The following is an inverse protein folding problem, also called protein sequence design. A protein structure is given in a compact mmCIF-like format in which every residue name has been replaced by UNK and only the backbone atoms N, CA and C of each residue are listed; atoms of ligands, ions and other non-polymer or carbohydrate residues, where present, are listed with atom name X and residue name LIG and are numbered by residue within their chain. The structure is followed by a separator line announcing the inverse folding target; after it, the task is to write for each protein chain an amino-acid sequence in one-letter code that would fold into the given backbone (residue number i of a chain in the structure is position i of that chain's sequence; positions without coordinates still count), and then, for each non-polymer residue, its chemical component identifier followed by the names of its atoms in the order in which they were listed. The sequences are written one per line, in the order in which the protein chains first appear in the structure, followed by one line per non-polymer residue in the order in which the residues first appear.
data_IF_135116996072
#
_entry.id   IF_135116996072
#
_cell.length_a   1.000
_cell.length_b   1.000
_cell.length_c   1.000
_cell.angle_alpha   90.00
_cell.angle_beta   90.00
_cell.angle_gamma   90.00
#
_symmetry.space_group_name_H-M   'P 1'
#
loop_
_entity.id
_entity.type
_entity.pdbx_description
1 polymer ?
#
# COMPACT_ATOMS: atom_id res chain seq x y z
N UNK A 1 -36.60 41.26 -23.11
CA UNK A 1 -36.09 39.67 -23.45
C UNK A 1 -34.94 39.20 -24.29
N UNK A 2 -33.54 39.49 -23.43
CA UNK A 2 -31.97 39.24 -23.66
C UNK A 2 -32.11 38.03 -23.76
N UNK A 3 -31.52 37.32 -24.69
CA UNK A 3 -31.01 35.92 -25.20
C UNK A 3 -29.39 36.37 -24.79
N UNK A 4 -28.80 36.10 -23.69
CA UNK A 4 -27.39 36.09 -23.49
C UNK A 4 -26.93 34.96 -24.42
N UNK A 5 -26.02 35.24 -25.69
CA UNK A 5 -25.39 34.08 -26.28
C UNK A 5 -23.80 33.62 -25.50
N UNK A 6 -24.23 32.65 -24.92
CA UNK A 6 -22.68 32.05 -24.49
C UNK A 6 -21.99 31.81 -25.76
N UNK A 7 -20.75 31.96 -26.33
CA UNK A 7 -20.04 31.53 -26.66
C UNK A 7 -19.70 30.12 -26.88
N UNK A 8 -19.53 29.47 -27.97
CA UNK A 8 -19.51 27.82 -28.47
C UNK A 8 -18.01 27.55 -27.68
N UNK A 9 -17.10 28.53 -27.95
CA UNK A 9 -15.91 28.31 -27.37
C UNK A 9 -15.66 27.92 -25.74
N UNK A 10 -16.31 29.22 -24.97
CA UNK A 10 -16.41 29.46 -23.28
C UNK A 10 -17.06 27.55 -22.94
N UNK A 11 -18.09 26.98 -23.56
CA UNK A 11 -18.52 25.69 -23.17
C UNK A 11 -17.93 24.64 -23.68
N UNK A 12 -17.19 24.70 -25.11
CA UNK A 12 -15.56 23.85 -25.59
C UNK A 12 -14.95 24.35 -23.96
N UNK A 13 -14.02 25.15 -23.77
CA UNK A 13 -13.13 25.16 -22.71
C UNK A 13 -13.98 24.36 -21.39
N UNK A 14 -14.84 24.63 -20.75
CA UNK A 14 -15.74 24.30 -19.57
C UNK A 14 -15.82 22.67 -19.91
N UNK A 15 -16.06 22.59 -21.02
CA UNK A 15 -16.00 20.91 -21.27
C UNK A 15 -14.54 20.49 -21.66
N UNK A 16 -13.48 20.94 -21.88
CA UNK A 16 -12.04 20.27 -22.14
C UNK A 16 -11.14 20.27 -20.41
N UNK A 17 -11.97 21.42 -19.29
CA UNK A 17 -11.71 21.22 -18.26
C UNK A 17 -12.59 20.32 -17.78
N UNK A 18 -13.40 19.12 -18.33
CA UNK A 18 -14.53 18.33 -17.15
C UNK A 18 -13.77 17.17 -17.49
N UNK A 19 -12.82 16.68 -18.10
CA UNK A 19 -12.46 15.69 -18.56
C UNK A 19 -11.40 14.89 -18.09
N UNK A 20 -10.76 15.65 -16.73
CA UNK A 20 -9.76 15.13 -16.06
C UNK A 20 -9.57 14.81 -14.61
N UNK A 21 -10.76 14.34 -14.15
CA UNK A 21 -10.90 13.48 -12.81
C UNK A 21 -10.78 12.08 -13.23
N UNK A 22 -9.09 11.24 -13.60
CA UNK A 22 -9.18 10.13 -13.69
C UNK A 22 -9.88 9.04 -12.91
N UNK A 23 -10.66 8.55 -12.91
CA UNK A 23 -11.23 7.47 -11.82
C UNK A 23 -10.19 7.07 -10.91
N UNK A 24 -10.51 6.41 -9.97
CA UNK A 24 -9.45 6.04 -8.89
C UNK A 24 -8.84 4.67 -9.58
N UNK A 25 -7.46 4.00 -9.78
CA UNK A 25 -7.73 3.46 -10.00
C UNK A 25 -7.75 2.19 -10.08
N UNK A 26 -8.54 1.08 -10.88
CA UNK A 26 -8.72 -0.42 -10.60
C UNK A 26 -7.84 -1.27 -9.75
N UNK A 27 -8.20 -1.68 -8.72
CA UNK A 27 -7.11 -2.64 -8.56
C UNK A 27 -7.95 -4.40 -8.39
N UNK A 28 -6.79 -5.44 -8.34
CA UNK A 28 -7.72 -6.70 -8.38
C UNK A 28 -6.07 -7.69 -8.00
N UNK A 29 -6.32 -8.48 -6.90
CA UNK A 29 -5.42 -9.34 -6.90
C UNK A 29 -6.03 -10.77 -6.19
N UNK A 30 -4.92 -11.24 -5.97
CA UNK A 30 -5.37 -13.31 -6.06
C UNK A 30 -3.91 -13.61 -5.13
N UNK A 31 -4.05 -14.21 -4.58
CA UNK A 31 -2.79 -15.13 -3.74
C UNK A 31 -2.58 -16.70 -3.94
N UNK A 32 -2.08 -17.24 -3.95
CA UNK A 32 -1.25 -18.64 -3.89
C UNK A 32 -1.43 -19.41 -2.32
N UNK A 33 -2.43 -20.05 -1.84
CA UNK A 33 -2.59 -20.67 -0.67
C UNK A 33 -2.00 -22.24 -0.82
N UNK A 34 -1.37 -22.37 -0.03
CA UNK A 34 -0.38 -23.86 0.60
C UNK A 34 -1.73 -25.00 0.47
N UNK A 35 -1.59 -25.75 -0.69
CA UNK A 35 -2.05 -27.29 -0.37
C UNK A 35 -3.60 -26.72 -1.32
N UNK A 36 -4.40 -25.54 -1.73
CA UNK A 36 -5.35 -25.27 -2.48
C UNK A 36 -4.88 -24.54 -4.09
N UNK A 37 -3.70 -23.73 -3.98
CA UNK A 37 -3.76 -23.19 -5.08
C UNK A 37 -3.54 -22.04 -5.54
N UNK A 38 -4.20 -20.91 -6.22
CA UNK A 38 -4.86 -19.77 -7.02
C UNK A 38 -6.25 -19.51 -6.08
N UNK A 39 -6.27 -18.99 -5.50
CA UNK A 39 -7.46 -18.45 -5.20
C UNK A 39 -8.64 -17.55 -6.22
N UNK A 40 -9.67 -17.25 -6.09
CA UNK A 40 -9.99 -16.38 -6.60
C UNK A 40 -9.94 -14.65 -6.51
N UNK A 41 -9.83 -13.61 -7.39
CA UNK A 41 -9.16 -12.42 -6.72
C UNK A 41 -10.42 -11.54 -6.08
N UNK A 42 -9.71 -10.44 -5.71
CA UNK A 42 -10.81 -9.40 -4.69
C UNK A 42 -10.55 -8.41 -5.08
N UNK A 43 -11.09 -7.02 -4.99
CA UNK A 43 -10.89 -5.99 -5.53
C UNK A 43 -10.63 -4.92 -4.35
N UNK A 44 -10.70 -3.69 -4.46
CA UNK A 44 -10.20 -2.84 -3.50
C UNK A 44 -10.61 -3.34 -2.20
N UNK A 45 -10.18 -3.20 -1.00
CA UNK A 45 -10.03 -3.55 0.16
C UNK A 45 -10.51 -5.13 0.51
N UNK A 46 -11.13 -5.70 -0.17
CA UNK A 46 -11.19 -7.30 -0.56
C UNK A 46 -10.36 -8.01 0.42
N UNK A 47 -10.33 -9.44 0.89
CA UNK A 47 -9.24 -10.87 1.79
C UNK A 47 -9.05 -11.24 0.68
N UNK A 48 -7.76 -11.44 0.34
CA UNK A 48 -6.93 -13.11 0.08
C UNK A 48 -6.86 -13.47 0.69
N UNK A 49 -6.94 -14.30 0.72
CA UNK A 49 -6.33 -15.50 2.12
C UNK A 49 -7.30 -16.49 2.44
N UNK A 50 -6.62 -17.08 3.42
CA UNK A 50 -7.01 -17.96 4.13
C UNK A 50 -7.16 -18.53 5.73
N UNK A 51 -7.95 -17.49 6.17
CA UNK A 51 -7.86 -16.89 7.19
C UNK A 51 -8.67 -18.15 8.00
N UNK A 52 -7.61 -18.48 9.54
CA UNK A 52 -8.51 -19.68 10.05
C UNK A 52 -7.86 -20.90 9.60
N UNK A 53 -7.56 -21.18 8.45
CA UNK A 53 -7.42 -22.54 7.86
C UNK A 53 -5.92 -22.83 8.45
N UNK A 54 -5.52 -21.70 8.66
CA UNK A 54 -3.72 -22.23 9.35
C UNK A 54 -2.79 -22.37 7.80
N UNK A 55 -2.74 -22.06 6.65
CA UNK A 55 -2.45 -22.11 5.28
C UNK A 55 -1.28 -20.80 5.50
N UNK A 56 -0.28 -21.46 4.90
CA UNK A 56 0.30 -19.81 4.17
C UNK A 56 0.12 -19.41 2.96
N UNK A 57 0.51 -18.14 2.77
CA UNK A 57 0.58 -18.10 1.14
C UNK A 57 1.73 -17.95 0.94
N UNK A 58 1.80 -18.86 -0.50
CA UNK A 58 3.35 -18.51 -1.29
C UNK A 58 3.44 -17.50 -2.14
N UNK A 59 2.40 -17.03 -2.94
CA UNK A 59 2.25 -16.44 -4.01
C UNK A 59 1.09 -15.58 -3.95
N UNK A 60 1.48 -13.77 -4.80
CA UNK A 60 0.38 -13.52 -4.81
C UNK A 60 0.32 -12.38 -6.44
N UNK A 61 -0.56 -12.07 -7.22
CA UNK A 61 -0.83 -11.26 -7.83
C UNK A 61 -1.36 -10.16 -7.85
N UNK A 62 -0.94 -8.71 -8.11
CA UNK A 62 -1.80 -7.87 -8.05
C UNK A 62 -1.45 -7.01 -8.86
N UNK A 63 -2.91 -6.83 -9.89
CA UNK A 63 -3.18 -6.39 -11.02
C UNK A 63 -3.80 -4.43 -10.42
N UNK A 64 -2.71 -3.24 -10.99
CA UNK A 64 -3.57 -2.13 -10.91
C UNK A 64 -2.36 -1.25 -12.01
N UNK A 65 -2.35 0.05 -12.32
CA UNK A 65 -1.70 0.54 -13.42
C UNK A 65 -0.79 1.30 -12.25
N UNK A 66 0.55 1.52 -12.39
CA UNK A 66 1.83 1.69 -11.92
C UNK A 66 1.69 1.22 -10.65
N UNK A 67 1.13 -0.11 -10.04
CA UNK A 67 1.59 -0.86 -9.03
C UNK A 67 2.58 -1.96 -8.80
N UNK A 68 3.60 -1.57 -8.09
CA UNK A 68 4.67 -2.72 -8.12
C UNK A 68 4.74 -3.22 -6.60
N UNK A 69 5.35 -4.73 -6.19
CA UNK A 69 5.14 -5.26 -4.86
C UNK A 69 6.67 -6.10 -4.78
N UNK A 70 7.05 -6.27 -3.62
CA UNK A 70 8.22 -7.34 -3.56
C UNK A 70 7.71 -7.88 -2.34
N UNK A 71 7.84 -9.32 -2.63
CA UNK A 71 7.82 -10.61 -1.54
C UNK A 71 9.24 -10.68 -0.82
N UNK A 72 9.17 -10.87 0.31
CA UNK A 72 9.87 -11.76 1.14
C UNK A 72 9.42 -12.92 1.45
N UNK A 73 10.37 -14.26 1.12
CA UNK A 73 10.22 -15.57 0.84
C UNK A 73 10.79 -16.38 2.01
N UNK A 74 10.58 -17.13 2.33
CA UNK A 74 11.19 -17.90 3.43
C UNK A 74 12.59 -18.13 2.52
N UNK A 75 13.98 -18.45 2.97
CA UNK A 75 15.29 -18.32 2.68
C UNK A 75 15.83 -17.78 1.43
N UNK A 76 14.74 -17.56 1.06
CA UNK A 76 15.27 -16.24 -0.70
C UNK A 76 15.19 -15.05 -0.12
N UNK A 77 14.38 -14.45 1.27
CA UNK A 77 14.19 -12.67 1.51
C UNK A 77 13.67 -12.26 0.35
N UNK A 78 14.16 -11.09 0.36
CA UNK A 78 13.50 -10.24 -1.08
C UNK A 78 13.41 -10.48 -1.85
N UNK A 79 12.72 -10.68 -3.04
CA UNK A 79 12.87 -11.16 -4.60
C UNK A 79 13.06 -9.97 -5.47
N UNK A 80 12.75 -8.72 -4.72
CA UNK A 80 12.69 -7.79 -5.73
C UNK A 80 11.69 -6.96 -6.58
N UNK A 81 11.25 -5.72 -6.88
CA UNK A 81 10.08 -5.28 -7.30
C UNK A 81 9.55 -5.89 -8.47
N UNK A 82 8.35 -6.40 -8.32
CA UNK A 82 7.64 -7.17 -9.17
C UNK A 82 6.63 -6.12 -9.87
N UNK A 83 6.61 -5.89 -11.45
CA UNK A 83 5.23 -4.73 -11.64
C UNK A 83 3.72 -5.64 -11.87
N UNK A 84 2.94 -4.63 -11.95
CA UNK A 84 1.33 -5.32 -11.90
C UNK A 84 1.59 -6.44 -12.57
N UNK A 85 0.57 -7.00 -12.50
CA UNK A 85 0.37 -8.42 -12.94
C UNK A 85 1.27 -10.00 -12.99
N UNK A 86 1.93 -9.65 -12.51
CA UNK A 86 3.24 -10.66 -12.39
C UNK A 86 3.16 -11.29 -10.97
N UNK A 87 3.89 -13.04 -10.71
CA UNK A 87 3.57 -13.51 -9.96
C UNK A 87 4.95 -13.16 -8.96
N UNK A 88 4.86 -12.82 -7.73
CA UNK A 88 5.43 -12.13 -6.33
C UNK A 88 5.77 -13.30 -5.41
N UNK A 89 6.77 -14.08 -5.19
CA UNK A 89 6.69 -15.04 -4.03
C UNK A 89 6.89 -16.29 -5.38
N UNK A 90 6.31 -17.50 -4.92
CA UNK A 90 6.76 -18.85 -5.08
C UNK A 90 5.78 -19.78 -5.62
N UNK A 91 5.24 -20.80 -6.95
CA UNK A 91 4.03 -21.59 -6.81
C UNK A 91 5.04 -22.82 -7.02
N UNK A 92 4.29 -23.92 -6.18
CA UNK A 92 5.11 -25.45 -6.17
C UNK A 92 5.74 -24.98 -5.29
N UNK A 93 7.17 -24.36 -5.10
CA UNK A 93 8.41 -24.68 -3.64
C UNK A 93 7.89 -24.89 -2.53
N UNK A 94 6.52 -24.97 -1.99
CA UNK A 94 6.29 -24.91 -0.53
C UNK A 94 7.29 -24.01 0.15
N UNK A 95 7.59 -23.09 -0.48
CA UNK A 95 7.94 -22.10 0.31
C UNK A 95 6.67 -20.94 0.83
N UNK A 96 6.96 -20.31 2.15
CA UNK A 96 6.05 -18.91 2.50
C UNK A 96 6.73 -17.88 2.22
N UNK A 97 5.17 -17.13 2.29
CA UNK A 97 5.49 -15.52 1.94
C UNK A 97 5.92 -15.12 3.18
N UNK A 98 6.35 -14.21 4.08
CA UNK A 98 6.51 -13.81 5.57
C UNK A 98 6.14 -11.98 5.61
N UNK A 99 6.91 -11.17 4.47
CA UNK A 99 6.31 -10.03 4.32
C UNK A 99 6.18 -9.55 3.18
N UNK A 100 5.36 -8.31 2.50
CA UNK A 100 5.22 -7.76 1.55
C UNK A 100 5.40 -6.13 1.50
N UNK A 101 5.76 -5.81 0.00
CA UNK A 101 5.94 -4.39 -0.07
C UNK A 101 5.23 -3.87 -1.04
N UNK A 102 4.24 -3.19 -0.67
CA UNK A 102 3.78 -2.66 -2.18
C UNK A 102 3.48 -1.40 -2.42
N UNK A 103 3.76 -0.45 -3.71
CA UNK A 103 4.01 0.31 -3.84
C UNK A 103 2.86 0.80 -4.96
N UNK A 104 2.72 2.47 -5.18
CA UNK A 104 2.13 3.05 -7.01
C UNK A 104 3.69 3.96 -7.22
N UNK A 105 3.72 4.00 -8.97
CA UNK A 105 4.53 4.68 -9.25
C UNK A 105 3.44 5.14 -10.63
N UNK A 106 4.22 6.08 -11.26
CA UNK A 106 3.61 6.65 -12.40
C UNK A 106 2.26 7.62 -12.40
N UNK A 107 1.58 8.20 -13.37
CA UNK A 107 0.15 8.60 -13.05
C UNK A 107 -0.29 8.78 -11.77
N UNK A 108 -0.89 7.65 -10.98
CA UNK A 108 -1.27 7.57 -10.02
C UNK A 108 -0.66 7.76 -8.54
N UNK A 109 0.29 7.90 -8.46
CA UNK A 109 1.55 8.21 -7.22
C UNK A 109 1.48 9.62 -7.32
N UNK A 110 0.63 10.34 -7.48
CA UNK A 110 0.63 11.46 -6.84
C UNK A 110 -0.72 12.19 -6.21
N UNK A 111 -2.02 11.15 -7.16
CA UNK A 111 -3.18 11.05 -6.49
C UNK A 111 -3.89 10.39 -5.31
N UNK A 112 -2.96 9.41 -5.65
CA UNK A 112 -3.71 8.04 -4.54
C UNK A 112 -2.03 7.23 -3.59
N UNK A 113 -2.70 7.25 -2.55
CA UNK A 113 -1.90 5.55 -1.87
C UNK A 113 -2.40 4.39 -2.21
N UNK A 114 -1.49 3.74 -1.75
CA UNK A 114 -1.84 2.18 -1.55
C UNK A 114 -1.58 2.12 -0.20
N UNK A 115 -2.30 1.73 0.68
CA UNK A 115 -2.60 1.37 1.77
C UNK A 115 -2.62 -0.47 1.97
N UNK A 116 -1.98 -1.08 3.18
CA UNK A 116 -2.18 -2.39 3.26
C UNK A 116 -1.91 -2.97 4.42
N UNK A 117 -2.15 -4.51 4.50
CA UNK A 117 -2.06 -5.02 5.91
C UNK A 117 -1.75 -6.84 5.56
N UNK A 118 -1.55 -6.92 6.57
CA UNK A 118 -1.28 -8.78 6.56
C UNK A 118 -1.81 -9.59 7.63
N UNK A 119 -2.53 -10.55 7.62
CA UNK A 119 -2.47 -11.47 8.53
C UNK A 119 -1.26 -12.16 9.07
N UNK A 120 -0.85 -12.47 9.64
CA UNK A 120 0.55 -13.27 10.59
C UNK A 120 0.32 -13.91 11.19
N UNK A 121 0.52 -15.55 10.79
CA UNK A 121 0.52 -16.36 11.85
C UNK A 121 0.50 -16.14 13.57
N UNK A 122 -0.12 -16.42 14.41
CA UNK A 122 -0.13 -16.56 15.70
C UNK A 122 -0.21 -15.00 16.39
N UNK A 123 0.26 -14.01 15.21
CA UNK A 123 -0.39 -12.73 15.61
C UNK A 123 -1.43 -11.91 15.16
N UNK A 124 -2.43 -12.51 14.44
CA UNK A 124 -3.17 -12.16 13.30
C UNK A 124 -3.09 -11.02 12.27
N UNK A 125 -4.11 -10.00 12.19
CA UNK A 125 -4.08 -9.02 11.53
C UNK A 125 -2.61 -7.59 12.03
N UNK A 126 -2.03 -7.40 11.61
CA UNK A 126 -1.07 -6.23 11.61
C UNK A 126 -1.79 -5.12 11.02
N UNK A 127 -1.05 -4.31 11.95
CA UNK A 127 -1.59 -2.67 11.46
C UNK A 127 -1.66 -2.48 10.02
N UNK A 128 -1.72 -1.47 9.83
CA UNK A 128 -2.04 -0.65 8.14
C UNK A 128 -0.72 0.19 7.88
N UNK A 129 -0.23 0.05 7.17
CA UNK A 129 1.26 -0.05 6.49
C UNK A 129 0.76 1.12 5.11
N UNK A 130 1.82 1.99 4.29
CA UNK A 130 1.55 2.66 3.24
C UNK A 130 2.73 2.63 2.34
N UNK A 131 2.69 2.46 1.38
CA UNK A 131 3.57 3.12 0.41
C UNK A 131 5.01 2.42 -0.07
N UNK A 132 5.15 0.75 0.08
CA UNK A 132 6.71 0.48 -0.11
C UNK A 132 7.18 0.11 1.58
N UNK A 133 6.34 0.52 2.51
CA UNK A 133 6.31 0.36 3.95
C UNK A 133 6.48 -1.32 4.37
N UNK A 134 7.12 -2.10 5.00
CA UNK A 134 6.78 -3.53 5.28
C UNK A 134 5.60 -4.08 5.93
N UNK A 135 5.02 -4.74 5.34
CA UNK A 135 3.55 -5.23 6.10
C UNK A 135 4.54 -6.98 6.47
N UNK A 136 4.14 -7.27 7.70
CA UNK A 136 4.97 -8.74 7.88
C UNK A 136 5.77 -9.01 9.16
N UNK A 137 6.69 -10.22 8.93
CA UNK A 137 7.97 -10.19 9.50
C UNK A 137 9.20 -10.58 8.62
N UNK A 138 10.00 -10.35 8.57
CA UNK A 138 11.63 -10.78 8.08
C UNK A 138 11.69 -11.97 8.76
N UNK A 139 12.60 -12.86 8.75
CA UNK A 139 13.94 -14.02 8.83
C UNK A 139 13.03 -14.56 10.48
N UNK A 140 11.25 -14.26 10.67
CA UNK A 140 11.06 -14.77 12.27
C UNK A 140 9.98 -15.70 11.88
N UNK A 141 10.36 -15.77 10.24
CA UNK A 141 9.53 -17.86 10.31
C UNK A 141 8.34 -17.51 10.65
N UNK A 142 7.51 -16.45 10.47
CA UNK A 142 5.95 -16.20 10.39
C UNK A 142 5.43 -15.79 9.29
N UNK A 143 4.70 -17.07 8.86
CA UNK A 143 3.93 -17.11 7.54
C UNK A 143 3.29 -15.85 7.51
N UNK A 144 2.98 -15.34 6.53
CA UNK A 144 1.51 -14.65 5.94
C UNK A 144 0.04 -15.84 6.23
N UNK A 145 -0.77 -15.34 6.22
CA UNK A 145 -2.37 -16.00 5.53
C UNK A 145 -3.34 -15.58 5.34
N UNK A 146 -3.17 -14.00 4.90
CA UNK A 146 -3.68 -13.35 3.80
C UNK A 146 -3.54 -12.12 4.23
N UNK A 147 -3.85 -11.15 2.85
CA UNK A 147 -3.45 -9.62 2.68
C UNK A 147 -4.72 -8.86 2.03
N UNK A 148 -4.75 -7.64 2.46
CA UNK A 148 -5.72 -6.56 2.41
C UNK A 148 -5.31 -5.20 1.57
N UNK A 149 -5.75 -4.91 0.59
CA UNK A 149 -5.09 -4.16 -0.16
C UNK A 149 -5.89 -3.00 -0.70
N UNK A 150 -6.15 -1.65 -0.32
CA UNK A 150 -6.50 -0.75 -0.67
C UNK A 150 -5.70 0.06 -1.15
N UNK A 151 -6.23 0.94 -2.92
CA UNK A 151 -6.10 2.64 -2.59
C UNK A 151 -7.05 3.36 -2.49
N UNK A 152 -6.44 4.16 -1.94
CA UNK A 152 -6.91 5.95 -1.42
C UNK A 152 -6.62 6.73 -2.41
N UNK A 153 -7.63 7.79 -1.95
CA UNK A 153 -7.40 8.77 -3.00
C UNK A 153 -6.36 9.76 -1.72
N UNK A 154 -5.24 10.58 -2.23
CA UNK A 154 -4.66 11.56 -1.26
C UNK A 154 -5.43 12.77 -0.69
N UNK A 155 -6.46 12.97 -1.14
CA UNK A 155 -7.04 14.23 -1.39
C UNK A 155 -8.17 14.31 -1.13
N UNK A 156 -8.95 12.63 -0.68
CA UNK A 156 -9.67 12.46 0.37
C UNK A 156 -9.95 13.14 1.66
N UNK A 157 -8.74 13.75 2.24
CA UNK A 157 -8.76 13.50 3.11
C UNK A 157 -7.90 15.08 3.24
N UNK A 158 -8.50 16.31 3.02
CA UNK A 158 -7.57 17.78 3.11
C UNK A 158 -7.74 17.47 5.02
N UNK A 159 -6.41 17.25 5.05
CA UNK A 159 -6.00 17.28 6.57
C UNK A 159 -5.75 14.96 6.55
N UNK A 160 -4.88 14.81 6.53
CA UNK A 160 -3.98 13.76 7.21
C UNK A 160 -2.48 13.84 6.54
N UNK A 161 -1.38 14.76 6.46
CA UNK A 161 0.14 15.44 6.36
C UNK A 161 -0.18 15.82 7.48
N UNK A 162 -0.60 16.54 8.19
CA UNK A 162 -0.15 17.47 9.49
C UNK A 162 -0.09 16.40 10.61
N UNK A 163 -0.58 15.07 10.80
CA UNK A 163 -0.79 14.40 11.64
C UNK A 163 0.92 13.66 12.26
N UNK A 164 1.46 13.38 11.11
CA UNK A 164 2.79 12.76 10.87
C UNK A 164 4.01 13.41 11.63
N UNK A 165 4.12 14.36 10.62
CA UNK A 165 5.25 15.63 10.48
C UNK A 165 4.98 16.35 11.83
N UNK A 166 3.81 16.46 12.00
CA UNK A 166 3.81 17.32 13.92
C UNK A 166 4.12 16.27 14.75
N UNK A 167 3.81 15.32 14.71
CA UNK A 167 4.64 14.56 16.17
C UNK A 167 6.06 14.39 15.84
N UNK A 168 6.68 13.96 14.94
CA UNK A 168 8.48 14.14 14.26
C UNK A 168 8.97 15.45 14.53
N UNK A 169 8.04 16.60 13.90
CA UNK A 169 8.67 18.06 14.42
C UNK A 169 9.05 18.47 15.56
N UNK A 170 7.75 18.17 16.61
CA UNK A 170 7.52 18.56 18.00
C UNK A 170 8.75 17.75 18.87
N UNK A 171 9.24 16.37 18.76
CA UNK A 171 10.36 15.28 19.59
C UNK A 171 11.72 15.67 18.75
N UNK A 172 11.86 16.43 17.54
CA UNK A 172 13.06 16.88 17.55
C UNK A 172 13.05 18.12 17.77
N UNK A 173 12.01 19.20 18.48
CA UNK A 173 12.31 20.30 18.76
C UNK A 173 12.60 19.94 20.38
N UNK A 174 11.82 18.93 21.22
CA UNK A 174 12.26 18.78 22.56
C UNK A 174 13.48 18.51 22.78
N UNK A 175 13.66 17.24 21.69
CA UNK A 175 15.02 16.46 21.81
C UNK A 175 16.20 17.79 22.25
N UNK A 176 16.08 19.01 20.93
CA UNK A 176 16.87 20.28 20.88
C UNK A 176 16.75 21.00 22.13
N UNK A 177 16.10 20.91 22.48
CA UNK A 177 15.62 22.08 24.00
C UNK A 177 16.26 20.85 24.68
N UNK A 178 16.13 19.70 25.13
CA UNK A 178 16.58 19.08 26.05
C UNK A 178 18.23 19.04 25.85
N UNK A 179 18.73 19.02 24.99
CA UNK A 179 20.48 18.91 24.29
C UNK A 179 21.19 20.60 25.00
N UNK A 180 20.43 21.48 24.90
CA UNK A 180 21.07 23.19 24.56
C UNK A 180 20.81 22.81 26.31
N UNK A 181 19.63 22.44 27.37
CA UNK A 181 20.21 22.97 28.52
C UNK A 181 20.80 21.81 29.50
N UNK A 182 21.84 20.95 29.13
CA UNK A 182 22.41 20.16 30.18
C UNK A 182 23.99 20.34 30.13
N UNK A 183 24.26 21.07 29.20
CA UNK A 183 25.89 21.64 28.82
C UNK A 183 27.04 22.48 29.81
N UNK A 184 25.75 23.47 30.88
CA UNK A 184 26.47 23.92 31.40
C UNK A 184 26.59 24.00 32.98
N UNK A 185 26.55 23.14 33.15
CA UNK A 185 27.19 22.99 34.48
C UNK A 185 28.19 22.04 34.58
N UNK A 186 29.53 21.90 34.40
CA UNK A 186 30.65 21.68 35.01
C UNK A 186 31.39 22.71 35.35
N UNK A 187 31.77 22.50 36.88
CA UNK A 187 32.74 23.42 38.00
C UNK A 187 31.43 24.31 38.35
#
# INVERSE_FOLDING_TARGET
MIRKIFSAALLAMMFFLAQNVSAAPDISYRVHVQDVGWKPPVGNGGIAGAIGEHRRLEAIVISCDGIEYNAHVQDWGWQGWTPSGNVAGTVGESLRMEAIRIRLRGRYADSYDVRYRVYVKDSGWQGWVWNGEVAGTTGQGLRLEAVQIEIVSKNSGRHNRDRYDRDRYDRDRYDRYRRDRYDDYDW
#
